data_IF_390573847397
#
_entry.id   IF_390573847397
#
_cell.length_a   1.000
_cell.length_b   1.000
_cell.length_c   1.000
_cell.angle_alpha   90.00
_cell.angle_beta   90.00
_cell.angle_gamma   90.00
#
_symmetry.space_group_name_H-M   'P 1'
#
loop_
_entity.id
_entity.type
_entity.pdbx_description
1 polymer ?
#
# COMPACT_ATOMS: atom_id res chain seq x y z
N UNK A 1 -39.16 15.03 -23.57
CA UNK A 1 -39.95 15.13 -22.13
C UNK A 1 -38.52 14.39 -21.47
N UNK A 2 -37.74 15.15 -20.50
CA UNK A 2 -36.48 14.65 -19.55
C UNK A 2 -36.91 13.52 -19.03
N UNK A 3 -36.72 12.48 -18.86
CA UNK A 3 -36.77 11.44 -17.86
C UNK A 3 -36.34 11.92 -16.40
N UNK A 4 -36.79 12.04 -15.47
CA UNK A 4 -36.23 12.27 -13.97
C UNK A 4 -35.41 11.18 -13.78
N UNK A 5 -34.10 11.39 -12.90
CA UNK A 5 -33.44 10.83 -12.62
C UNK A 5 -34.17 10.40 -11.34
N UNK A 6 -34.27 8.77 -10.81
CA UNK A 6 -34.46 8.21 -9.73
C UNK A 6 -33.91 8.35 -8.80
N UNK A 7 -34.07 9.27 -7.79
CA UNK A 7 -33.30 10.06 -6.85
C UNK A 7 -33.23 9.07 -5.61
N UNK A 8 -32.22 8.61 -5.22
CA UNK A 8 -32.31 8.65 -3.34
C UNK A 8 -33.24 7.02 -3.12
N UNK A 9 -32.65 5.87 -3.03
CA UNK A 9 -33.19 5.41 -1.89
C UNK A 9 -32.55 5.59 -0.38
N UNK A 10 -33.55 6.25 0.25
CA UNK A 10 -33.55 7.26 1.35
C UNK A 10 -33.60 5.89 2.54
N UNK A 11 -32.68 5.38 3.55
CA UNK A 11 -31.97 4.25 4.41
C UNK A 11 -33.20 4.87 5.10
N UNK A 12 -34.23 4.03 5.50
CA UNK A 12 -35.12 3.66 6.23
C UNK A 12 -34.58 3.43 7.61
N UNK A 13 -35.08 4.80 8.81
CA UNK A 13 -33.45 4.60 9.92
C UNK A 13 -34.41 3.40 10.90
N UNK A 14 -33.09 2.45 11.33
CA UNK A 14 -33.76 1.84 11.51
C UNK A 14 -34.36 1.20 12.82
N UNK A 15 -34.71 2.47 13.09
CA UNK A 15 -35.90 2.46 14.75
C UNK A 15 -36.77 2.29 14.56
N UNK A 16 -37.49 1.71 13.18
CA UNK A 16 -38.40 1.05 13.23
C UNK A 16 -38.88 -0.66 12.79
N UNK A 17 -37.28 -1.33 13.19
CA UNK A 17 -37.45 -3.02 13.31
C UNK A 17 -38.02 -3.39 14.47
N UNK A 18 -39.00 -4.33 14.16
CA UNK A 18 -39.95 -5.05 15.06
C UNK A 18 -39.12 -5.94 15.29
N UNK A 19 -38.35 -5.98 16.51
CA UNK A 19 -37.26 -7.20 17.33
C UNK A 19 -37.90 -8.95 17.82
N UNK A 20 -38.95 -8.70 17.56
CA UNK A 20 -39.83 -9.95 17.56
C UNK A 20 -39.51 -10.85 16.54
N UNK A 21 -39.03 -10.31 14.91
CA UNK A 21 -38.74 -11.19 14.32
C UNK A 21 -37.74 -11.34 13.71
N UNK A 22 -36.61 -10.62 14.66
CA UNK A 22 -35.03 -10.98 14.25
C UNK A 22 -35.14 -12.27 14.60
N UNK A 23 -33.83 -13.16 14.04
CA UNK A 23 -33.27 -14.14 14.25
C UNK A 23 -32.25 -13.95 15.44
N UNK A 24 -31.62 -14.76 15.91
CA UNK A 24 -30.99 -14.80 17.61
C UNK A 24 -29.79 -14.47 17.02
N UNK A 25 -28.81 -14.53 15.91
CA UNK A 25 -28.45 -14.23 15.34
C UNK A 25 -27.89 -12.17 15.59
N UNK A 26 -29.17 -11.78 14.89
CA UNK A 26 -29.34 -10.43 15.01
C UNK A 26 -29.85 -10.05 16.03
N UNK A 27 -30.22 -10.40 17.11
CA UNK A 27 -30.23 -9.88 18.02
C UNK A 27 -28.99 -10.02 19.14
N UNK A 28 -28.01 -10.42 18.45
CA UNK A 28 -27.03 -10.32 18.97
C UNK A 28 -26.59 -8.73 19.35
N UNK A 29 -25.60 -8.48 20.63
CA UNK A 29 -25.04 -7.20 21.05
C UNK A 29 -23.80 -7.30 19.61
N UNK A 30 -23.82 -5.57 19.14
CA UNK A 30 -22.45 -5.57 18.01
C UNK A 30 -21.67 -5.84 18.34
N UNK A 31 -20.59 -5.88 19.56
CA UNK A 31 -19.73 -5.98 20.01
C UNK A 31 -19.65 -7.88 19.72
N UNK A 32 -20.49 -8.51 19.85
CA UNK A 32 -19.91 -9.68 19.35
C UNK A 32 -20.50 -9.95 17.87
N UNK A 33 -21.02 -9.95 17.36
CA UNK A 33 -21.15 -9.59 16.32
C UNK A 33 -20.10 -8.88 15.21
N UNK A 34 -18.76 -8.50 15.78
CA UNK A 34 -17.76 -8.05 15.48
C UNK A 34 -17.18 -8.77 15.13
N UNK A 35 -16.74 -9.39 16.57
CA UNK A 35 -15.96 -10.69 16.49
C UNK A 35 -16.55 -11.95 15.76
N UNK A 36 -17.87 -11.93 15.57
CA UNK A 36 -17.89 -13.15 14.75
C UNK A 36 -17.47 -12.47 13.18
N UNK A 37 -17.58 -11.63 12.90
CA UNK A 37 -17.16 -10.71 11.49
C UNK A 37 -15.79 -10.53 11.15
N UNK A 38 -14.95 -10.95 12.66
CA UNK A 38 -13.39 -11.11 12.42
C UNK A 38 -12.80 -12.36 11.99
N UNK A 39 -13.99 -13.69 12.23
CA UNK A 39 -13.57 -14.59 11.83
C UNK A 39 -14.22 -15.00 10.54
N UNK A 40 -14.82 -14.36 9.77
CA UNK A 40 -15.47 -14.50 8.66
C UNK A 40 -15.81 -13.57 7.58
N UNK A 41 -14.52 -12.86 7.36
CA UNK A 41 -14.07 -11.60 7.00
C UNK A 41 -14.85 -11.76 5.23
N UNK A 42 -14.71 -13.06 4.50
CA UNK A 42 -14.61 -13.10 3.63
C UNK A 42 -16.22 -13.64 3.09
N UNK A 43 -16.92 -13.93 4.18
CA UNK A 43 -18.70 -13.71 4.30
C UNK A 43 -19.64 -13.03 4.25
N UNK A 44 -18.77 -11.52 4.56
CA UNK A 44 -19.48 -10.36 4.84
C UNK A 44 -20.38 -10.16 3.76
N UNK A 45 -20.06 -10.29 2.83
CA UNK A 45 -20.45 -9.64 1.30
C UNK A 45 -22.35 -10.33 1.34
N UNK A 46 -21.77 -12.14 1.16
CA UNK A 46 -23.11 -12.63 1.50
C UNK A 46 -23.96 -12.25 2.29
N UNK A 47 -23.44 -12.26 4.06
CA UNK A 47 -24.29 -12.32 5.14
C UNK A 47 -24.90 -9.95 5.16
N UNK A 48 -24.23 -9.27 4.16
CA UNK A 48 -24.84 -8.24 3.91
C UNK A 48 -26.30 -8.23 2.92
N UNK A 49 -26.16 -9.48 2.48
CA UNK A 49 -27.58 -9.54 1.54
C UNK A 49 -28.79 -10.60 2.21
N UNK A 50 -28.32 -11.20 3.46
CA UNK A 50 -29.12 -11.88 3.94
C UNK A 50 -30.44 -11.43 4.48
N UNK A 51 -30.20 -9.92 5.66
CA UNK A 51 -31.19 -9.48 5.67
C UNK A 51 -30.74 -7.82 6.29
N UNK A 52 -32.03 -7.08 6.56
CA UNK A 52 -31.68 -5.85 6.93
C UNK A 52 -31.00 -5.46 7.84
N UNK A 53 -31.04 -6.05 8.98
CA UNK A 53 -30.09 -5.75 10.25
C UNK A 53 -28.88 -6.49 10.01
N UNK A 54 -28.57 -7.67 9.50
CA UNK A 54 -27.16 -8.00 9.17
C UNK A 54 -26.45 -7.01 8.18
N UNK A 55 -27.53 -6.47 7.15
CA UNK A 55 -26.48 -5.10 6.28
C UNK A 55 -26.02 -3.91 7.10
N UNK A 56 -26.78 -3.57 8.22
CA UNK A 56 -26.52 -2.24 9.03
C UNK A 56 -25.43 -2.74 9.95
N UNK A 57 -25.32 -4.13 10.63
CA UNK A 57 -24.05 -4.34 11.33
C UNK A 57 -23.07 -4.61 10.20
N UNK A 58 -23.09 -5.08 9.35
CA UNK A 58 -21.64 -5.34 8.64
C UNK A 58 -21.37 -4.17 7.44
N UNK A 59 -22.08 -3.50 7.16
CA UNK A 59 -21.98 -1.34 6.84
C UNK A 59 -21.40 -0.56 8.25
N UNK A 60 -21.60 -0.40 9.28
CA UNK A 60 -21.40 -0.41 10.07
C UNK A 60 -19.88 -0.70 10.67
N UNK A 61 -19.70 -2.62 10.60
CA UNK A 61 -18.59 -3.06 10.81
C UNK A 61 -17.54 -2.14 9.69
N UNK A 62 -17.84 -1.93 8.87
CA UNK A 62 -17.12 -1.54 7.50
C UNK A 62 -16.57 -0.14 7.36
N UNK A 63 -17.52 0.62 7.81
CA UNK A 63 -17.23 1.97 8.49
C UNK A 63 -16.55 2.14 9.72
N UNK A 64 -16.12 1.22 10.69
CA UNK A 64 -15.40 1.50 11.79
C UNK A 64 -14.11 1.05 11.22
N UNK A 65 -13.13 2.47 12.10
CA UNK A 65 -11.74 2.49 11.84
C UNK A 65 -11.10 1.55 12.87
N UNK A 66 -11.16 -0.17 12.21
CA UNK A 66 -10.75 -1.27 12.26
C UNK A 66 -9.17 -1.52 12.43
N UNK A 67 -8.64 -1.89 13.59
CA UNK A 67 -7.23 -2.27 13.66
C UNK A 67 -6.70 -3.14 12.68
N UNK A 68 -7.61 -4.14 11.81
CA UNK A 68 -7.13 -5.14 11.10
C UNK A 68 -6.49 -4.57 9.90
N UNK A 69 -5.49 -4.70 9.61
CA UNK A 69 -4.54 -4.66 8.26
C UNK A 69 -5.13 -5.12 6.92
N UNK A 70 -5.90 -4.70 6.37
CA UNK A 70 -6.48 -5.32 4.86
C UNK A 70 -5.31 -5.56 3.76
N UNK A 71 -4.51 -4.34 4.09
CA UNK A 71 -3.61 -4.54 3.00
C UNK A 71 -2.02 -5.21 3.31
N UNK A 72 -1.41 -6.25 2.80
CA UNK A 72 -0.31 -6.82 3.34
C UNK A 72 0.87 -5.72 2.55
N UNK A 73 0.74 -5.50 1.37
CA UNK A 73 1.61 -4.87 0.89
C UNK A 73 1.15 -3.21 0.31
N UNK A 74 2.14 -2.17 0.53
CA UNK A 74 1.66 -1.09 -0.47
C UNK A 74 3.01 -0.64 -1.21
N UNK A 75 3.09 -0.78 -2.33
CA UNK A 75 3.66 -0.42 -3.07
C UNK A 75 3.67 0.48 -4.34
N UNK A 76 4.85 1.99 -3.80
CA UNK A 76 4.59 2.52 -5.15
C UNK A 76 5.84 2.41 -6.47
N UNK A 77 5.21 2.30 -7.67
CA UNK A 77 6.33 2.92 -8.74
C UNK A 77 6.22 4.29 -9.09
N UNK A 78 7.31 4.60 -9.35
CA UNK A 78 8.11 5.70 -10.06
C UNK A 78 6.95 5.50 -11.45
N UNK A 79 7.36 6.78 -12.66
CA UNK A 79 6.85 6.72 -13.36
C UNK A 79 8.04 6.81 -14.43
N UNK A 80 8.80 5.68 -14.57
CA UNK A 80 9.74 5.87 -16.01
C UNK A 80 9.70 6.84 -17.07
N UNK A 81 10.64 7.73 -17.02
CA UNK A 81 10.34 8.98 -18.05
C UNK A 81 10.69 8.04 -19.15
N UNK A 82 9.62 7.33 -19.68
CA UNK A 82 10.01 6.43 -21.38
C UNK A 82 10.00 8.12 -22.29
N UNK A 83 11.36 8.13 -22.63
CA UNK A 83 11.80 9.73 -23.20
C UNK A 83 11.42 10.06 -24.30
N UNK A 84 9.93 9.63 -24.82
CA UNK A 84 9.26 9.54 -25.89
C UNK A 84 8.18 11.14 -25.89
N UNK A 85 7.75 10.79 -24.43
CA UNK A 85 6.81 12.22 -24.28
C UNK A 85 7.20 13.15 -23.32
N UNK A 86 7.13 14.34 -23.45
CA UNK A 86 7.68 15.39 -22.39
C UNK A 86 6.42 15.80 -21.67
N UNK A 87 5.83 14.67 -21.04
CA UNK A 87 4.94 14.99 -19.61
C UNK A 87 5.82 14.70 -18.60
N UNK A 88 5.80 15.99 -17.68
CA UNK A 88 6.80 15.67 -16.95
C UNK A 88 6.40 14.66 -15.81
N UNK A 89 7.63 13.66 -15.11
CA UNK A 89 6.93 12.73 -14.33
C UNK A 89 6.62 13.02 -13.21
N UNK A 90 5.47 13.28 -12.87
CA UNK A 90 5.09 13.84 -11.45
C UNK A 90 4.03 12.67 -10.87
N UNK A 91 3.52 11.32 -11.50
CA UNK A 91 2.59 10.33 -10.87
C UNK A 91 3.26 9.49 -10.30
N UNK A 92 3.20 9.18 -9.18
CA UNK A 92 3.19 8.08 -8.30
C UNK A 92 2.25 6.78 -8.88
N UNK A 93 2.69 5.72 -9.32
CA UNK A 93 1.35 4.22 -9.13
C UNK A 93 1.23 3.71 -7.72
N UNK A 94 0.57 3.77 -7.11
CA UNK A 94 0.12 3.13 -5.66
C UNK A 94 -0.51 1.69 -6.10
N UNK A 95 0.13 0.76 -5.40
CA UNK A 95 -0.79 -0.30 -5.36
C UNK A 95 -0.88 -1.26 -4.02
N UNK A 96 -1.99 -1.68 -4.29
CA UNK A 96 -2.38 -2.34 -3.20
C UNK A 96 -2.31 -3.59 -3.07
N UNK A 97 -1.67 -4.88 -2.61
CA UNK A 97 -2.05 -6.20 -2.34
C UNK A 97 -2.71 -6.52 -1.06
N UNK A 98 -3.84 -7.02 -1.71
CA UNK A 98 -4.73 -7.31 -0.69
C UNK A 98 -5.41 -9.19 -1.10
N UNK A 99 -4.85 -9.86 0.31
CA UNK A 99 -4.97 -11.51 0.06
C UNK A 99 -6.70 -11.28 0.06
N UNK A 100 -7.10 -12.62 -0.66
CA UNK A 100 -7.88 -12.58 -1.46
C UNK A 100 -9.48 -12.54 -0.38
N UNK A 101 -8.72 -13.50 0.70
CA UNK A 101 -10.06 -13.44 2.31
C UNK A 101 -10.17 -12.08 2.79
N UNK A 102 -9.51 -10.81 2.53
CA UNK A 102 -9.79 -9.59 3.05
C UNK A 102 -10.29 -8.60 1.66
N UNK A 103 -10.32 -9.57 0.80
CA UNK A 103 -10.81 -8.19 -0.69
C UNK A 103 -11.96 -8.04 -0.37
N UNK A 104 -13.25 -8.99 -0.14
CA UNK A 104 -14.57 -8.63 0.00
C UNK A 104 -14.65 -7.17 1.09
N UNK A 105 -13.94 -7.34 2.19
CA UNK A 105 -13.62 -6.33 3.12
C UNK A 105 -13.20 -4.79 2.66
N UNK A 106 -12.16 -4.89 2.13
CA UNK A 106 -11.87 -4.11 1.42
C UNK A 106 -12.61 -3.24 0.33
N UNK A 107 -13.14 -3.99 -0.69
CA UNK A 107 -14.12 -3.68 -1.81
C UNK A 107 -15.20 -2.71 -1.08
N UNK A 108 -15.69 -3.72 0.09
CA UNK A 108 -17.20 -2.65 0.66
C UNK A 108 -16.58 -1.71 1.43
N UNK A 109 -15.50 -1.59 1.68
CA UNK A 109 -14.94 -0.45 2.70
C UNK A 109 -15.00 0.97 1.27
N UNK A 110 -14.23 0.74 0.13
CA UNK A 110 -13.98 0.96 -0.79
C UNK A 110 -15.54 2.15 -1.09
N UNK A 111 -16.47 1.31 -0.87
CA UNK A 111 -18.16 1.43 -1.42
C UNK A 111 -18.52 2.63 -0.23
N UNK A 112 -18.51 1.97 0.40
CA UNK A 112 -18.95 2.58 1.83
C UNK A 112 -18.64 3.83 2.56
N UNK A 113 -17.43 3.94 2.04
CA UNK A 113 -17.18 5.08 3.01
C UNK A 113 -16.84 6.70 1.79
N UNK A 114 -17.60 6.82 1.11
CA UNK A 114 -18.03 7.67 0.14
C UNK A 114 -16.86 8.19 -0.85
N UNK A 115 -16.67 7.32 -1.77
CA UNK A 115 -15.05 7.91 -2.55
C UNK A 115 -15.20 9.06 -3.10
N UNK A 116 -14.08 9.88 -3.60
CA UNK A 116 -14.59 11.44 -4.12
C UNK A 116 -14.81 10.93 -5.60
N UNK A 117 -15.64 11.42 -6.46
CA UNK A 117 -15.90 11.14 -7.89
C UNK A 117 -14.79 10.88 -8.48
N UNK A 118 -15.55 9.80 -9.34
CA UNK A 118 -14.13 9.33 -10.45
C UNK A 118 -13.09 8.82 -9.71
N UNK A 119 -13.16 8.39 -8.69
CA UNK A 119 -12.18 7.40 -7.62
C UNK A 119 -12.03 5.98 -8.14
N UNK A 120 -13.41 5.43 -8.09
CA UNK A 120 -13.51 4.11 -8.39
C UNK A 120 -13.69 3.80 -9.93
N UNK A 121 -13.72 4.61 -10.88
CA UNK A 121 -13.51 4.24 -12.37
C UNK A 121 -11.72 4.52 -12.45
N UNK A 122 -10.83 5.06 -11.92
CA UNK A 122 -9.97 5.48 -11.93
C UNK A 122 -9.17 3.80 -11.05
N UNK A 123 -9.60 3.63 -9.99
CA UNK A 123 -9.24 1.91 -9.82
C UNK A 123 -9.18 0.99 -10.62
N UNK A 124 -8.08 0.67 -10.89
CA UNK A 124 -8.03 -0.84 -11.74
C UNK A 124 -7.81 -2.04 -10.59
N UNK A 125 -8.88 -3.25 -10.75
CA UNK A 125 -8.41 -4.70 -10.05
C UNK A 125 -7.80 -5.25 -10.92
N UNK A 126 -6.58 -6.32 -10.67
CA UNK A 126 -5.66 -7.25 -11.10
C UNK A 126 -6.22 -8.46 -10.29
N UNK A 127 -6.72 -9.71 -10.93
CA UNK A 127 -6.45 -10.47 -10.29
C UNK A 127 -5.75 -11.37 -10.38
N UNK A 128 -4.58 -12.31 -9.17
CA UNK A 128 -3.81 -12.93 -9.68
C UNK A 128 -2.47 -12.02 -9.60
N UNK A 129 -1.84 -10.92 -9.14
CA UNK A 129 -0.98 -10.16 -9.93
C UNK A 129 0.44 -11.21 -9.45
N UNK A 130 1.45 -12.13 -9.99
CA UNK A 130 2.74 -12.61 -9.76
C UNK A 130 2.77 -12.90 -8.85
N UNK A 131 3.74 -13.29 -8.03
CA UNK A 131 4.19 -14.59 -7.13
C UNK A 131 3.38 -14.74 -6.50
N UNK A 132 3.12 -13.94 -5.64
CA UNK A 132 1.72 -14.13 -5.03
C UNK A 132 0.00 -14.44 -5.49
N UNK A 133 0.27 -16.00 -5.44
CA UNK A 133 -0.94 -16.47 -5.91
C UNK A 133 -2.10 -16.26 -4.77
N UNK A 134 -2.46 -15.73 -4.02
CA UNK A 134 -2.97 -15.40 -2.91
C UNK A 134 -3.83 -13.60 -2.90
N UNK A 135 -3.47 -13.06 -3.00
CA UNK A 135 -3.89 -11.45 -3.43
C UNK A 135 -4.07 -10.83 -4.61
N UNK A 136 -5.44 -10.16 -4.42
CA UNK A 136 -5.93 -9.01 -5.23
C UNK A 136 -5.36 -8.04 -5.83
N UNK A 137 -4.76 -7.68 -6.95
CA UNK A 137 -3.86 -5.79 -7.17
C UNK A 137 -4.89 -5.02 -6.90
N UNK A 138 -4.62 -4.14 -6.55
CA UNK A 138 -5.59 -2.70 -6.87
C UNK A 138 -4.57 -1.53 -6.94
N UNK A 139 -4.83 -1.02 -8.06
CA UNK A 139 -3.66 0.13 -8.36
C UNK A 139 -4.41 1.33 -8.98
N UNK A 140 -3.94 2.52 -8.40
CA UNK A 140 -4.11 3.81 -9.09
C UNK A 140 -2.97 4.70 -8.96
N UNK A 141 -3.36 5.42 -9.83
CA UNK A 141 -2.38 6.42 -10.12
C UNK A 141 -2.62 8.00 -8.91
N UNK A 142 -1.62 8.10 -8.19
CA UNK A 142 -1.71 10.18 -7.93
C UNK A 142 -0.52 11.13 -8.11
N UNK A 143 -0.73 11.90 -8.48
CA UNK A 143 -0.03 13.29 -8.52
C UNK A 143 1.14 13.08 -7.04
N UNK A 144 2.38 13.17 -7.64
CA UNK A 144 3.25 13.07 -6.79
C UNK A 144 3.06 14.02 -5.84
N UNK A 145 2.79 15.70 -5.67
CA UNK A 145 3.01 16.62 -5.08
C UNK A 145 1.66 16.90 -4.73
N UNK A 146 1.01 16.04 -4.52
CA UNK A 146 -0.90 16.16 -4.04
C UNK A 146 -1.10 17.35 -4.05
N UNK A 147 -0.97 18.37 -4.79
CA UNK A 147 -1.25 19.93 -5.08
C UNK A 147 -2.65 20.14 -5.50
N UNK A 148 -3.13 19.13 -5.92
CA UNK A 148 -4.46 19.04 -6.17
C UNK A 148 -5.16 18.54 -4.90
N UNK A 149 -6.34 19.19 -4.38
CA UNK A 149 -7.25 18.81 -3.72
C UNK A 149 -7.93 17.32 -3.94
N UNK A 150 -8.02 17.27 -5.03
CA UNK A 150 -8.43 15.81 -5.53
C UNK A 150 -7.53 14.70 -5.67
N UNK A 151 -6.72 14.84 -5.57
CA UNK A 151 -5.68 13.86 -5.40
C UNK A 151 -5.39 13.37 -3.75
N UNK A 152 -5.29 14.87 -3.04
CA UNK A 152 -5.42 14.70 -1.44
C UNK A 152 -6.42 13.92 -1.42
N UNK A 153 -7.69 14.51 -1.42
CA UNK A 153 -8.94 13.39 -1.08
C UNK A 153 -8.88 11.76 -1.50
N UNK A 154 -8.80 11.65 -2.82
CA UNK A 154 -8.22 10.02 -3.18
C UNK A 154 -6.98 9.20 -2.02
N UNK A 155 -6.46 10.16 -1.68
CA UNK A 155 -5.20 9.75 -1.08
C UNK A 155 -5.84 9.51 0.60
N UNK A 156 -6.54 10.15 1.26
CA UNK A 156 -6.99 9.72 2.26
C UNK A 156 -8.02 9.27 2.36
N UNK A 157 -9.20 9.32 1.39
CA UNK A 157 -10.08 7.79 0.99
C UNK A 157 -9.45 6.85 0.95
N UNK A 158 -8.22 6.09 0.29
CA UNK A 158 -7.47 4.94 0.63
C UNK A 158 -6.85 4.89 2.09
N UNK A 159 -6.49 5.51 2.76
CA UNK A 159 -5.75 5.58 4.19
C UNK A 159 -7.52 4.97 4.83
N UNK A 160 -8.10 5.92 4.51
CA UNK A 160 -9.87 5.54 5.28
C UNK A 160 -9.93 3.97 5.15
N UNK A 161 -9.86 3.24 3.86
CA UNK A 161 -10.07 1.96 3.30
C UNK A 161 -9.06 1.04 3.94
N UNK A 162 -7.47 1.56 3.90
CA UNK A 162 -6.76 0.86 4.18
C UNK A 162 -6.85 0.10 5.37
N UNK A 163 -6.48 1.56 6.53
CA UNK A 163 -6.19 1.30 7.80
C UNK A 163 -4.63 2.11 7.89
N UNK A 164 -4.44 1.96 9.01
CA UNK A 164 -3.08 2.74 9.61
C UNK A 164 -1.67 1.59 9.61
N UNK A 165 -1.98 0.53 9.28
CA UNK A 165 -0.86 -0.83 9.28
C UNK A 165 -0.94 -1.73 7.96
N UNK A 166 0.16 -1.69 7.77
CA UNK A 166 0.36 -2.47 6.29
C UNK A 166 1.93 -3.45 6.74
N UNK A 167 2.24 -4.91 6.00
CA UNK A 167 2.81 -5.36 6.79
C UNK A 167 4.10 -5.17 5.94
N UNK A 168 4.11 -4.77 4.98
CA UNK A 168 5.39 -4.36 3.79
C UNK A 168 5.30 -3.39 2.50
N UNK A 169 6.07 -1.86 3.07
CA UNK A 169 6.32 -1.07 1.99
C UNK A 169 7.14 -1.51 1.29
N UNK A 170 6.53 -1.10 -0.35
CA UNK A 170 7.66 -1.36 -1.46
C UNK A 170 7.82 0.10 -2.12
N UNK A 171 8.87 0.06 -2.50
CA UNK A 171 9.50 1.41 -3.77
C UNK A 171 9.92 0.83 -4.51
N UNK A 172 9.14 0.83 -6.03
CA UNK A 172 9.83 0.12 -6.92
C UNK A 172 9.98 1.86 -8.21
N UNK A 173 11.08 1.60 -8.44
CA UNK A 173 11.47 2.40 -9.57
C UNK A 173 11.28 3.57 -9.63
N UNK A 174 11.34 4.43 -8.42
CA UNK A 174 11.33 5.38 -7.80
C UNK A 174 12.52 6.37 -7.66
N UNK A 175 12.76 7.32 -9.16
CA UNK A 175 13.89 7.84 -9.86
C UNK A 175 14.59 8.98 -8.34
N UNK A 176 15.73 9.00 -8.54
CA UNK A 176 16.32 10.06 -7.58
C UNK A 176 15.61 11.24 -7.53
N UNK A 177 14.87 11.77 -6.56
CA UNK A 177 14.18 13.08 -6.55
C UNK A 177 13.14 13.17 -5.86
N UNK A 178 11.70 13.85 -6.78
CA UNK A 178 10.82 14.21 -6.07
C UNK A 178 9.54 12.96 -5.93
N UNK A 179 9.70 11.82 -6.75
CA UNK A 179 8.61 11.15 -6.63
C UNK A 179 9.00 9.88 -5.29
N UNK A 180 10.64 9.84 -5.01
CA UNK A 180 11.04 8.98 -3.99
C UNK A 180 10.30 9.20 -2.37
N UNK A 181 11.15 10.98 -2.84
CA UNK A 181 10.53 11.55 -1.60
C UNK A 181 9.33 12.11 -1.28
N UNK A 182 8.39 11.85 -2.35
CA UNK A 182 6.36 11.82 -2.16
C UNK A 182 6.18 10.86 -1.55
N UNK A 183 6.69 9.40 -2.29
CA UNK A 183 6.42 8.30 -1.66
C UNK A 183 7.19 7.93 -0.48
N UNK A 184 7.64 8.11 -0.23
CA UNK A 184 8.27 7.91 1.59
C UNK A 184 7.35 9.25 2.51
N UNK A 185 6.94 10.33 1.90
CA UNK A 185 5.95 11.29 2.79
C UNK A 185 4.48 10.60 2.49
N UNK A 186 3.76 10.41 1.69
CA UNK A 186 2.81 8.88 1.55
C UNK A 186 2.59 8.01 2.93
N UNK A 187 3.63 7.22 2.83
CA UNK A 187 4.37 6.19 3.57
C UNK A 187 4.26 6.71 5.21
N UNK A 188 4.28 7.95 5.34
CA UNK A 188 4.25 8.41 7.01
C UNK A 188 2.85 8.00 8.09
N UNK A 189 1.88 7.56 7.23
CA UNK A 189 0.41 7.87 7.55
C UNK A 189 0.12 6.29 8.10
N UNK A 190 1.23 5.18 7.43
CA UNK A 190 1.55 3.92 7.55
C UNK A 190 2.57 3.41 9.19
N UNK A 191 2.04 2.42 9.18
CA UNK A 191 3.12 1.74 10.51
C UNK A 191 3.11 -0.01 9.34
N UNK A 192 4.93 0.07 9.84
CA UNK A 192 4.99 -1.37 8.97
C UNK A 192 6.41 -1.37 9.41
N UNK A 193 7.13 -2.96 9.23
CA UNK A 193 8.41 -3.42 9.88
C UNK A 193 8.97 -3.66 8.99
N UNK A 194 8.29 -4.14 7.68
CA UNK A 194 9.36 -4.53 6.53
C UNK A 194 8.96 -3.77 5.22
N UNK A 195 10.63 -2.97 4.92
CA UNK A 195 10.70 -2.23 3.76
C UNK A 195 11.81 -2.62 2.60
N UNK A 196 10.67 -2.37 1.15
CA UNK A 196 11.74 -2.92 -0.32
C UNK A 196 12.01 -1.76 -1.21
N UNK A 197 13.13 -1.57 -1.27
CA UNK A 197 13.27 -0.79 -2.47
C UNK A 197 13.94 -1.41 -3.67
N UNK A 198 13.84 -0.71 -4.63
CA UNK A 198 14.20 -1.13 -6.08
C UNK A 198 14.69 -0.15 -6.78
N UNK A 199 16.01 0.42 -7.07
CA UNK A 199 16.32 1.77 -7.53
C UNK A 199 17.40 1.32 -8.51
N UNK A 200 17.17 1.95 -9.61
CA UNK A 200 18.43 1.84 -10.97
C UNK A 200 19.33 2.74 -10.56
N UNK A 201 19.76 3.31 -9.60
CA UNK A 201 20.35 4.45 -8.79
C UNK A 201 20.43 4.40 -7.69
N UNK A 202 20.94 4.32 -6.73
CA UNK A 202 21.38 4.38 -4.95
C UNK A 202 22.56 5.73 -4.82
N UNK A 203 21.69 7.10 -5.19
CA UNK A 203 22.70 8.03 -5.27
C UNK A 203 22.57 8.40 -3.59
N UNK A 204 23.18 9.41 -3.32
CA UNK A 204 23.22 10.05 -1.45
C UNK A 204 22.01 10.32 -1.18
N UNK A 205 21.32 11.13 -2.10
CA UNK A 205 19.77 11.45 -1.65
C UNK A 205 18.78 10.05 -1.62
N UNK A 206 18.48 9.18 -2.21
CA UNK A 206 17.98 7.93 -1.87
C UNK A 206 18.38 7.45 -0.88
N UNK A 207 19.91 7.15 -0.63
CA UNK A 207 20.13 6.80 0.82
C UNK A 207 19.68 7.32 2.08
N UNK A 208 19.73 8.57 1.98
CA UNK A 208 19.20 9.58 3.02
C UNK A 208 17.98 9.77 3.48
N UNK A 209 17.02 9.35 2.25
CA UNK A 209 15.64 9.00 2.39
C UNK A 209 15.31 7.28 2.81
N UNK A 210 15.97 6.32 2.67
CA UNK A 210 15.95 5.53 2.69
C UNK A 210 16.04 5.07 4.59
N UNK A 211 17.29 5.90 4.98
CA UNK A 211 17.64 5.91 6.43
C UNK A 211 16.66 6.67 7.19
N UNK A 212 15.84 7.33 6.36
CA UNK A 212 14.66 8.26 7.16
C UNK A 212 13.71 7.80 7.59
N UNK A 213 13.45 6.92 6.24
CA UNK A 213 11.84 6.29 6.44
C UNK A 213 12.20 4.95 7.67
N UNK A 214 13.37 4.10 7.54
CA UNK A 214 13.65 3.10 8.39
C UNK A 214 13.89 3.83 9.83
N UNK A 215 14.15 4.95 10.00
CA UNK A 215 14.35 5.05 11.55
C UNK A 215 13.18 5.61 12.28
N UNK A 216 12.11 6.56 11.16
CA UNK A 216 10.95 6.81 11.46
C UNK A 216 9.85 5.14 11.74
N UNK A 217 9.63 4.91 10.79
CA UNK A 217 8.87 3.85 11.23
C UNK A 217 9.27 2.31 11.86
N UNK A 218 10.42 2.24 12.80
CA UNK A 218 11.36 1.01 13.15
C UNK A 218 11.46 0.16 11.94
N UNK A 219 11.35 0.50 10.75
CA UNK A 219 11.92 -0.98 9.71
C UNK A 219 12.78 -1.53 10.35
N UNK A 220 12.43 -3.16 10.94
CA UNK A 220 13.38 -4.23 10.96
C UNK A 220 13.99 -5.15 9.72
N UNK A 221 13.15 -4.92 8.92
CA UNK A 221 13.80 -5.81 7.46
C UNK A 221 13.97 -4.72 6.35
N UNK A 222 15.05 -4.89 5.90
CA UNK A 222 15.27 -4.16 4.47
C UNK A 222 15.38 -5.41 3.18
N UNK A 223 15.05 -5.26 2.20
CA UNK A 223 15.32 -5.90 0.97
C UNK A 223 15.41 -4.41 -0.18
N UNK A 224 16.77 -4.65 -0.35
CA UNK A 224 17.78 -3.19 -1.35
C UNK A 224 17.85 -4.08 -2.45
N UNK A 225 17.30 -4.31 -3.56
CA UNK A 225 17.45 -4.00 -5.36
C UNK A 225 18.14 -3.12 -6.11
N UNK A 226 19.36 -3.20 -6.18
CA UNK A 226 20.09 -1.83 -6.69
C UNK A 226 20.59 -2.05 -8.12
N UNK A 227 20.57 -1.29 -9.49
CA UNK A 227 21.71 -1.49 -10.18
C UNK A 227 23.83 -0.30 -10.36
N UNK A 228 23.14 0.63 -10.33
CA UNK A 228 23.85 1.42 -10.03
C UNK A 228 24.19 1.87 -8.42
N UNK A 229 25.59 2.07 -8.16
CA UNK A 229 25.75 2.62 -6.75
C UNK A 229 26.64 3.86 -6.93
N UNK A 230 26.21 4.96 -6.93
CA UNK A 230 26.88 5.91 -7.25
C UNK A 230 27.23 6.76 -6.13
N UNK A 231 26.43 6.51 -4.82
CA UNK A 231 27.48 7.32 -3.67
C UNK A 231 28.55 7.01 -3.76
N UNK A 232 29.72 7.71 -3.00
CA UNK A 232 31.26 8.02 -2.58
C UNK A 232 31.35 7.29 -1.11
N UNK A 233 30.37 7.01 -0.46
CA UNK A 233 30.56 6.06 0.70
C UNK A 233 29.71 4.96 0.78
N UNK A 234 29.27 4.05 0.24
CA UNK A 234 28.38 2.60 0.14
C UNK A 234 28.90 2.20 1.65
N UNK A 235 30.05 1.81 1.93
CA UNK A 235 30.53 1.05 3.10
C UNK A 235 29.89 1.50 4.29
N UNK A 236 30.01 3.00 4.73
CA UNK A 236 29.32 3.55 5.64
C UNK A 236 28.03 3.49 5.64
N UNK A 237 27.43 3.55 4.59
CA UNK A 237 25.91 3.21 4.47
C UNK A 237 25.17 1.99 5.39
N UNK A 238 26.33 0.89 4.49
CA UNK A 238 25.71 -0.46 4.87
C UNK A 238 26.04 -0.47 6.35
N UNK A 239 27.21 0.01 6.70
CA UNK A 239 27.49 0.24 8.76
C UNK A 239 26.27 0.90 8.95
N UNK A 240 25.71 1.80 8.60
CA UNK A 240 24.24 2.69 9.07
C UNK A 240 23.38 1.85 9.21
N UNK A 241 23.05 1.02 8.10
CA UNK A 241 21.48 0.37 8.18
C UNK A 241 21.92 -1.15 9.39
N UNK A 242 23.24 -1.64 9.10
CA UNK A 242 23.42 -2.65 10.18
C UNK A 242 23.22 -2.34 11.47
N UNK A 243 23.27 -1.30 11.84
CA UNK A 243 22.84 -0.41 13.26
C UNK A 243 21.69 -0.31 13.44
N UNK A 244 20.45 -0.25 12.62
CA UNK A 244 19.39 0.44 12.03
C UNK A 244 18.42 -0.83 12.17
N UNK A 245 18.87 -1.82 11.52
CA UNK A 245 17.35 -3.08 11.19
C UNK A 245 18.25 -4.72 11.33
N UNK A 246 17.34 -5.26 11.59
CA UNK A 246 17.69 -6.72 12.44
C UNK A 246 18.17 -7.77 10.82
N UNK A 247 17.44 -7.18 9.64
CA UNK A 247 17.46 -7.78 8.74
C UNK A 247 17.98 -7.36 7.32
N UNK A 248 18.95 -7.31 6.56
CA UNK A 248 18.95 -6.98 5.38
C UNK A 248 19.36 -7.96 4.37
N UNK A 249 18.50 -7.96 2.57
CA UNK A 249 19.15 -8.24 2.10
C UNK A 249 19.07 -7.49 0.65
N UNK A 250 20.06 -7.80 0.67
CA UNK A 250 21.03 -7.01 -1.62
C UNK A 250 21.02 -7.78 -2.30
N UNK A 251 20.55 -7.30 -3.55
CA UNK A 251 19.95 -8.13 -4.66
C UNK A 251 20.44 -7.23 -5.85
N UNK A 252 21.84 -6.58 -6.44
CA UNK A 252 22.58 -6.38 -7.33
C UNK A 252 21.74 -6.65 -8.51
N UNK A 253 21.52 -6.10 -9.50
CA UNK A 253 21.56 -6.28 -10.60
C UNK A 253 23.10 -6.15 -11.40
N UNK A 254 22.64 -6.87 -12.63
CA UNK A 254 24.00 -6.74 -13.52
C UNK A 254 24.14 -5.45 -13.99
N UNK A 255 25.60 -5.15 -13.90
CA UNK A 255 26.10 -3.65 -14.67
C UNK A 255 27.10 -3.80 -15.46
N UNK A 256 26.51 -3.72 -16.72
CA UNK A 256 27.65 -3.67 -18.38
C UNK A 256 28.65 -2.88 -18.13
N UNK A 257 29.96 -3.26 -17.47
CA UNK A 257 31.37 -2.98 -17.62
C UNK A 257 31.82 -3.77 -18.18
N UNK A 258 32.33 -2.26 -19.62
CA UNK A 258 32.95 -3.06 -20.77
C UNK A 258 34.40 -3.39 -20.53
N UNK A 259 34.46 -4.81 -20.22
CA UNK A 259 35.13 -5.38 -19.86
C UNK A 259 35.98 -5.83 -18.48
N UNK A 260 36.30 -6.96 -18.20
CA UNK A 260 36.94 -7.51 -17.02
C UNK A 260 36.24 -7.84 -15.94
N UNK A 261 36.25 -9.65 -15.55
CA UNK A 261 35.82 -9.99 -15.03
C UNK A 261 36.10 -9.71 -12.97
N UNK A 262 36.24 -8.14 -12.85
CA UNK A 262 36.07 -7.80 -11.78
C UNK A 262 35.12 -8.18 -10.86
N UNK A 263 35.32 -8.64 -9.49
CA UNK A 263 34.31 -8.91 -8.67
C UNK A 263 33.65 -7.48 -8.20
N UNK A 264 33.04 -7.01 -8.72
CA UNK A 264 32.26 -5.84 -8.47
C UNK A 264 30.94 -5.80 -7.38
N UNK A 265 30.73 -5.66 -6.13
CA UNK A 265 29.70 -5.88 -5.38
C UNK A 265 29.35 -4.02 -5.14
N UNK A 266 28.53 -3.39 -4.69
CA UNK A 266 27.66 -2.42 -3.99
C UNK A 266 28.91 -1.11 -4.50
N UNK A 267 29.00 -0.99 -6.00
CA UNK A 267 29.76 0.72 -6.21
C UNK A 267 31.20 0.15 -5.78
N UNK A 268 31.34 -0.73 -5.29
CA UNK A 268 33.38 -1.62 -4.91
C UNK A 268 33.84 -2.47 -5.74
N UNK A 269 35.00 -2.29 -6.48
CA UNK A 269 35.86 -3.13 -7.31
C UNK A 269 36.51 -4.03 -6.24
N UNK A 270 36.51 -5.36 -6.05
CA UNK A 270 37.42 -5.96 -5.61
C UNK A 270 37.61 -5.93 -4.19
N UNK A 271 37.15 -5.19 -3.15
CA UNK A 271 36.47 -4.33 -1.99
C UNK A 271 35.81 -5.86 -0.99
N UNK A 272 36.95 -6.19 0.30
CA UNK A 272 36.93 -7.04 0.99
C UNK A 272 35.59 -6.56 1.97
N UNK A 273 34.18 -7.65 1.63
CA UNK A 273 33.20 -7.19 2.82
C UNK A 273 33.13 -7.98 3.69
N UNK A 274 33.95 -8.90 4.48
CA UNK A 274 34.38 -9.67 5.20
C UNK A 274 34.13 -9.18 6.93
N UNK A 275 35.01 -7.44 6.60
CA UNK A 275 34.15 -6.39 7.89
C UNK A 275 33.08 -5.73 7.97
N UNK A 276 32.32 -5.96 6.87
CA UNK A 276 31.23 -4.81 6.68
C UNK A 276 29.89 -6.24 7.10
N UNK A 277 29.45 -7.46 6.47
CA UNK A 277 29.00 -8.44 6.45
C UNK A 277 29.20 -9.39 7.80
N UNK A 278 29.05 -9.03 8.98
CA UNK A 278 28.92 -9.76 10.49
C UNK A 278 27.79 -10.71 10.77
#
# INVERSE_FOLDING_TARGET
EPSSPRTGREFENPSNIDLNRLSDLEKLPMELMRKIFDYIIEALFDLKLTSRMLRYHVDEYAKQRVSIPLVDVLSFYGTEESGECGTPSRMVSVSMFVPVKKASLFELRLKLLEPPPGFLQKMTRNVKCGDKRDSNGYHITLDTELRSDVDFDKWEHLLKCTGKRIEKASLFECSAGVEFASSCRLLQNFKFDKLEVTSNDLSMSVISQILRVIKAHSVTELSLTVRYVTTDQPVQFLTDLSSLISYLRIHQLPVHTSGSSCQYFFGSPSFDWGPVII
#
